data_IF_437420336994
#
_entry.id   IF_437420336994
#
_cell.length_a   1.000
_cell.length_b   1.000
_cell.length_c   1.000
_cell.angle_alpha   90.00
_cell.angle_beta   90.00
_cell.angle_gamma   90.00
#
_symmetry.space_group_name_H-M   'P 1'
#
loop_
_entity.id
_entity.type
_entity.pdbx_description
1 polymer ?
#
# COMPACT_ATOMS: atom_id res chain seq x y z
N UNK A 1 -13.66 -14.41 24.64
CA UNK A 1 -12.44 -14.53 23.33
C UNK A 1 -11.67 -13.00 23.49
N UNK A 2 -10.37 -13.26 23.09
CA UNK A 2 -9.33 -13.01 23.00
C UNK A 2 -9.56 -11.94 22.18
N UNK A 3 -8.40 -10.47 22.20
CA UNK A 3 -8.20 -9.19 21.43
C UNK A 3 -8.01 -10.02 19.14
N UNK A 4 -7.03 -10.83 19.79
CA UNK A 4 -6.84 -11.62 18.70
C UNK A 4 -7.83 -12.34 17.94
N UNK A 5 -8.66 -13.42 18.75
CA UNK A 5 -9.76 -13.56 17.88
C UNK A 5 -11.17 -13.23 17.24
N UNK A 6 -11.06 -11.99 18.08
CA UNK A 6 -11.77 -10.94 17.32
C UNK A 6 -11.42 -9.88 16.32
N UNK A 7 -10.21 -9.90 15.87
CA UNK A 7 -9.05 -9.36 15.32
C UNK A 7 -9.48 -10.53 14.19
N UNK A 8 -9.22 -11.69 14.35
CA UNK A 8 -9.05 -12.89 13.44
C UNK A 8 -10.79 -13.28 12.59
N UNK A 9 -11.95 -12.89 13.67
CA UNK A 9 -13.16 -12.94 13.27
C UNK A 9 -13.46 -11.50 12.15
N UNK A 10 -13.04 -10.81 12.35
CA UNK A 10 -13.51 -9.01 11.54
C UNK A 10 -12.80 -9.06 10.61
N UNK A 11 -11.36 -9.68 10.77
CA UNK A 11 -10.87 -9.97 9.22
C UNK A 11 -11.20 -10.58 8.20
N UNK A 12 -11.98 -12.04 8.69
CA UNK A 12 -12.77 -12.91 8.09
C UNK A 12 -14.21 -12.59 7.36
N UNK A 13 -14.88 -11.55 8.49
CA UNK A 13 -16.00 -10.92 8.14
C UNK A 13 -15.57 -10.14 6.71
N UNK A 14 -14.80 -9.25 6.87
CA UNK A 14 -14.34 -8.28 6.10
C UNK A 14 -13.78 -8.70 4.94
N UNK A 15 -13.26 -9.64 4.44
CA UNK A 15 -12.71 -10.03 3.05
C UNK A 15 -14.06 -10.63 2.86
N UNK A 16 -15.06 -11.84 3.32
CA UNK A 16 -16.16 -12.15 3.17
C UNK A 16 -17.00 -10.79 2.18
N UNK A 17 -17.37 -9.68 2.76
CA UNK A 17 -18.07 -8.61 2.42
C UNK A 17 -17.01 -8.21 1.24
N UNK A 18 -16.32 -7.77 1.71
CA UNK A 18 -15.26 -6.98 -0.29
C UNK A 18 -15.13 -8.51 -1.12
N UNK A 19 -16.04 -9.49 -1.54
CA UNK A 19 -16.16 -10.30 -2.34
C UNK A 19 -17.23 -10.72 -3.01
N UNK A 20 -18.34 -9.64 -1.93
CA UNK A 20 -19.45 -9.71 -2.89
C UNK A 20 -19.78 -8.22 -3.60
N UNK A 21 -18.46 -7.26 -3.64
CA UNK A 21 -18.62 -5.74 -4.24
C UNK A 21 -18.68 -6.92 -5.77
N UNK A 22 -19.21 -5.68 -6.86
CA UNK A 22 -19.24 -6.21 -7.91
C UNK A 22 -18.35 -5.18 -8.73
N UNK A 23 -18.04 -5.60 -9.79
CA UNK A 23 -16.49 -5.41 -10.50
C UNK A 23 -16.58 -3.50 -10.90
N UNK A 24 -17.83 -3.32 -11.12
CA UNK A 24 -18.51 -1.95 -11.44
C UNK A 24 -18.55 -0.43 -9.87
N UNK A 25 -19.06 -1.42 -8.92
CA UNK A 25 -18.82 -0.45 -7.98
C UNK A 25 -17.38 -0.41 -7.03
N UNK A 26 -16.79 -1.61 -7.58
CA UNK A 26 -15.28 -1.77 -7.48
C UNK A 26 -14.66 -0.58 -8.39
N UNK A 27 -14.58 -0.50 -9.29
CA UNK A 27 -14.10 0.42 -10.53
C UNK A 27 -14.51 1.69 -9.97
N UNK A 28 -15.63 2.04 -9.99
CA UNK A 28 -15.99 3.60 -9.72
C UNK A 28 -15.52 3.55 -8.10
N UNK A 29 -15.52 3.10 -7.40
CA UNK A 29 -14.85 3.39 -5.61
C UNK A 29 -13.18 3.60 -6.00
N UNK A 30 -12.45 2.89 -6.72
CA UNK A 30 -11.17 2.91 -7.16
C UNK A 30 -10.45 4.43 -7.51
N UNK A 31 -11.40 4.75 -8.94
CA UNK A 31 -11.11 5.93 -9.31
C UNK A 31 -11.53 7.03 -8.83
N UNK A 32 -12.47 7.21 -7.63
CA UNK A 32 -12.41 7.91 -6.78
C UNK A 32 -11.57 8.05 -5.17
N UNK A 33 -11.15 7.46 -5.13
CA UNK A 33 -10.18 7.18 -4.24
C UNK A 33 -8.89 7.57 -4.97
N UNK A 34 -8.43 7.21 -5.96
CA UNK A 34 -6.96 7.58 -6.79
C UNK A 34 -7.44 9.01 -7.11
N UNK A 35 -8.23 9.41 -7.53
CA UNK A 35 -8.70 11.13 -7.42
C UNK A 35 -8.56 11.70 -6.53
N UNK A 36 -9.31 11.75 -4.91
CA UNK A 36 -8.41 11.71 -3.82
C UNK A 36 -7.28 11.87 -3.73
N UNK A 37 -6.67 10.53 -3.33
CA UNK A 37 -5.27 10.71 -3.01
C UNK A 37 -4.57 11.50 -4.48
N UNK A 38 -4.46 11.48 -5.53
CA UNK A 38 -4.11 12.79 -6.52
C UNK A 38 -4.26 14.36 -6.12
N UNK A 39 -5.51 14.12 -5.68
CA UNK A 39 -5.66 15.44 -5.35
C UNK A 39 -5.30 16.20 -3.36
N UNK A 40 -4.62 15.48 -2.50
CA UNK A 40 -3.55 15.72 -1.56
C UNK A 40 -2.98 16.29 -1.83
N UNK A 41 -2.24 17.92 -0.84
CA UNK A 41 -1.39 18.24 -1.13
C UNK A 41 -0.23 17.84 -0.63
N UNK A 42 -0.18 16.66 0.48
CA UNK A 42 0.94 16.23 0.89
C UNK A 42 1.47 15.22 -0.32
N UNK A 43 0.29 14.40 -1.11
CA UNK A 43 0.74 13.53 -2.39
C UNK A 43 1.13 14.77 -3.81
N UNK A 44 0.90 16.20 -3.97
CA UNK A 44 1.34 16.80 -4.68
C UNK A 44 2.51 16.87 -4.35
N UNK A 45 2.98 17.72 -3.09
CA UNK A 45 4.23 18.61 -2.78
C UNK A 45 5.28 17.30 -2.07
N UNK A 46 4.92 15.77 -1.90
CA UNK A 46 5.71 14.83 -1.70
C UNK A 46 7.49 14.82 -2.65
N UNK A 47 8.34 14.26 -2.06
CA UNK A 47 9.07 13.90 -2.98
C UNK A 47 9.21 12.33 -3.71
N UNK A 48 8.96 11.49 -2.40
CA UNK A 48 8.67 10.37 -3.11
C UNK A 48 7.22 9.79 -2.28
N UNK A 49 6.54 8.96 -3.10
CA UNK A 49 5.36 8.22 -3.28
C UNK A 49 5.58 7.10 -2.45
N UNK A 50 5.37 6.56 -1.49
CA UNK A 50 5.41 5.24 -0.79
C UNK A 50 3.85 4.26 -1.30
N UNK A 51 3.59 3.63 -2.73
CA UNK A 51 1.82 3.49 -2.20
C UNK A 51 2.67 1.95 -2.25
N UNK A 52 1.66 0.53 -1.86
CA UNK A 52 1.40 -0.77 -1.87
C UNK A 52 1.12 -0.92 -3.65
N UNK A 53 1.58 -2.22 -3.97
CA UNK A 53 0.88 -2.74 -4.78
C UNK A 53 -0.04 -3.74 -5.04
N UNK A 54 -1.30 -3.18 -5.24
CA UNK A 54 -2.71 -3.73 -5.12
C UNK A 54 -2.79 -5.31 -5.35
N UNK A 55 -3.27 -6.37 -4.44
CA UNK A 55 -3.53 -7.55 -4.47
C UNK A 55 -5.44 -7.72 -5.33
N UNK A 56 -5.64 -9.31 -6.04
CA UNK A 56 -7.02 -8.79 -5.68
C UNK A 56 -7.98 -8.85 -4.40
N UNK A 57 -8.91 -8.28 -4.71
CA UNK A 57 -9.62 -7.45 -3.58
C UNK A 57 -9.55 -6.61 -2.15
N UNK A 58 -8.32 -6.00 -3.24
CA UNK A 58 -7.74 -4.79 -2.59
C UNK A 58 -8.18 -3.18 -2.93
N UNK A 59 -8.13 -2.45 -2.69
CA UNK A 59 -8.67 -0.92 -3.42
C UNK A 59 -7.17 -0.82 -4.48
N UNK A 60 -7.71 -1.00 -5.93
CA UNK A 60 -6.63 -0.85 -6.59
C UNK A 60 -5.36 0.65 -6.96
N UNK A 61 -4.31 0.53 -6.88
CA UNK A 61 -3.32 1.46 -6.52
C UNK A 61 -2.77 1.56 -8.02
N UNK A 62 -2.95 0.87 -8.93
CA UNK A 62 -1.97 0.76 -9.88
C UNK A 62 -2.52 2.07 -10.92
N UNK A 63 -4.06 2.45 -10.55
CA UNK A 63 -3.87 3.99 -11.79
C UNK A 63 -2.99 4.88 -10.84
N UNK A 64 -3.08 5.05 -9.63
CA UNK A 64 -2.62 6.10 -8.59
C UNK A 64 -1.06 5.67 -9.11
N UNK A 65 -0.37 4.79 -9.04
CA UNK A 65 0.77 4.56 -9.10
C UNK A 65 1.35 5.19 -10.87
N UNK A 66 0.54 4.68 -11.75
CA UNK A 66 0.66 5.32 -13.13
C UNK A 66 0.63 6.78 -13.29
N UNK A 67 -0.23 6.82 -12.31
CA UNK A 67 -0.47 9.15 -12.46
C UNK A 67 0.85 9.50 -11.94
N UNK A 68 1.36 8.57 -10.65
CA UNK A 68 2.50 9.40 -9.98
C UNK A 68 3.81 9.44 -10.82
N UNK A 69 4.29 8.27 -11.84
CA UNK A 69 5.03 7.84 -12.38
C UNK A 69 5.63 8.99 -13.88
N UNK A 70 3.50 8.77 -14.22
CA UNK A 70 3.84 9.88 -15.76
C UNK A 70 3.64 11.40 -15.16
N UNK A 71 3.56 11.63 -13.88
CA UNK A 71 3.71 13.05 -13.37
C UNK A 71 5.51 13.26 -13.19
N UNK A 72 6.53 12.48 -13.17
CA UNK A 72 7.73 12.30 -12.98
C UNK A 72 7.72 12.58 -11.60
N UNK A 73 7.07 11.55 -10.73
CA UNK A 73 7.38 11.61 -8.71
C UNK A 73 7.99 9.90 -8.98
N UNK A 74 9.23 10.54 -7.78
CA UNK A 74 9.59 9.34 -7.70
C UNK A 74 8.43 8.66 -6.80
N UNK A 75 8.84 7.17 -7.02
CA UNK A 75 7.62 6.06 -6.86
C UNK A 75 8.68 4.82 -6.38
N UNK A 76 8.50 4.45 -5.13
CA UNK A 76 9.21 3.19 -4.48
C UNK A 76 7.96 2.40 -3.74
N UNK A 77 8.07 1.28 -4.21
CA UNK A 77 6.93 0.12 -4.08
C UNK A 77 7.79 -0.81 -2.91
N UNK A 78 7.08 -1.35 -1.80
CA UNK A 78 7.60 -2.30 -1.00
C UNK A 78 7.88 -3.52 -2.00
N UNK A 79 9.31 -4.25 -0.56
CA UNK A 79 9.41 -5.62 -1.30
C UNK A 79 10.20 -6.38 0.18
N UNK A 80 9.26 -7.42 0.40
CA UNK A 80 9.86 -8.22 1.49
C UNK A 80 11.02 -8.71 1.46
N UNK A 81 11.75 -8.67 2.14
CA UNK A 81 13.36 -9.03 2.61
C UNK A 81 13.00 -10.63 3.65
N UNK A 82 12.33 -11.01 4.77
CA UNK A 82 11.88 -12.01 5.34
C UNK A 82 10.29 -11.72 5.53
N UNK A 83 10.15 -13.18 6.40
CA UNK A 83 9.13 -13.04 7.22
C UNK A 83 8.19 -11.67 8.15
N UNK A 84 9.12 -11.07 8.53
CA UNK A 84 8.99 -9.89 9.31
C UNK A 84 9.05 -8.09 8.49
N UNK A 85 10.14 -8.01 8.09
CA UNK A 85 11.12 -6.58 6.99
C UNK A 85 10.49 -6.74 5.73
N UNK A 86 10.44 -5.62 5.51
CA UNK A 86 10.14 -5.17 4.28
C UNK A 86 11.47 -3.40 4.19
N UNK A 87 11.61 -3.27 2.67
CA UNK A 87 12.24 -2.05 1.85
C UNK A 87 11.55 -1.63 0.90
N UNK A 88 11.92 -0.63 0.43
CA UNK A 88 11.38 -0.05 -0.58
C UNK A 88 12.55 0.70 -1.60
N UNK A 89 11.58 -0.07 -3.03
CA UNK A 89 12.51 0.14 -3.61
C UNK A 89 12.07 1.06 -4.74
N UNK A 90 12.86 1.78 -5.82
CA UNK A 90 12.40 3.08 -6.85
C UNK A 90 11.84 1.87 -7.78
N UNK A 91 11.38 2.17 -8.57
CA UNK A 91 10.46 1.77 -10.13
C UNK A 91 10.37 3.01 -10.99
N UNK A 92 10.04 2.58 -12.03
CA UNK A 92 10.05 3.56 -13.03
C UNK A 92 8.78 3.14 -13.68
N UNK A 93 8.58 1.51 -14.34
CA UNK A 93 7.34 1.30 -14.73
C UNK A 93 6.92 -0.61 -13.91
N UNK A 94 5.65 -0.50 -14.55
CA UNK A 94 5.97 -2.08 -13.71
C UNK A 94 6.62 -2.98 -14.22
N UNK A 95 7.24 -2.65 -15.52
CA UNK A 95 8.17 -3.72 -15.77
C UNK A 95 9.58 -4.13 -14.95
N UNK A 96 9.06 -2.98 -14.24
CA UNK A 96 10.10 -3.62 -12.68
C UNK A 96 9.79 -4.38 -12.01
N UNK A 97 8.73 -4.81 -11.65
CA UNK A 97 8.07 -5.89 -10.69
C UNK A 97 7.73 -7.13 -11.50
N UNK A 98 8.41 -8.25 -10.33
CA UNK A 98 8.43 -9.80 -10.47
C UNK A 98 7.53 -10.25 -9.28
N UNK A 99 6.90 -11.46 -9.54
CA UNK A 99 6.36 -11.97 -8.80
C UNK A 99 7.31 -12.49 -7.25
N UNK A 100 7.12 -11.96 -5.97
CA UNK A 100 8.23 -12.06 -5.07
C UNK A 100 7.35 -12.74 -4.13
N UNK A 101 7.30 -12.59 -2.90
CA UNK A 101 7.04 -13.60 -1.59
C UNK A 101 5.64 -13.31 -1.35
N UNK A 102 4.72 -14.77 -1.04
CA UNK A 102 3.82 -14.84 -1.21
C UNK A 102 2.65 -14.56 -2.74
N UNK A 103 3.18 -14.69 -3.66
CA UNK A 103 2.94 -13.81 -4.98
C UNK A 103 2.67 -12.70 -5.29
N UNK A 104 2.86 -11.63 -4.08
CA UNK A 104 2.31 -10.49 -4.53
C UNK A 104 3.60 -9.46 -5.75
N UNK A 105 3.06 -8.68 -6.47
CA UNK A 105 4.02 -8.17 -7.44
C UNK A 105 5.38 -7.17 -6.58
N UNK A 106 6.44 -7.63 -6.55
CA UNK A 106 7.43 -6.96 -6.09
C UNK A 106 8.54 -6.37 -6.64
N UNK A 107 9.06 -5.20 -6.02
CA UNK A 107 10.56 -4.80 -7.13
C UNK A 107 11.55 -5.59 -7.55
N UNK A 108 12.05 -5.98 -8.58
CA UNK A 108 12.99 -6.87 -9.04
C UNK A 108 14.41 -6.45 -8.55
N UNK A 109 15.54 -7.63 -7.77
CA UNK A 109 16.49 -7.66 -7.23
C UNK A 109 17.50 -6.20 -7.38
N UNK A 110 17.26 -6.10 -8.98
CA UNK A 110 18.02 -4.86 -9.63
C UNK A 110 17.40 -4.01 -9.21
N UNK A 111 16.06 -3.20 -8.63
CA UNK A 111 15.66 -2.14 -8.18
C UNK A 111 16.49 -1.38 -7.35
N UNK A 112 16.86 -0.15 -7.27
CA UNK A 112 17.63 0.20 -6.23
C UNK A 112 16.52 0.19 -5.23
N UNK A 113 16.97 0.54 -3.79
CA UNK A 113 16.87 0.61 -2.38
C UNK A 113 16.81 1.86 -1.93
N UNK A 114 15.65 2.53 -1.26
CA UNK A 114 15.67 3.59 -0.95
C UNK A 114 15.83 3.77 0.89
N UNK A 115 16.45 4.36 1.56
CA UNK A 115 15.64 4.35 3.11
C UNK A 115 14.57 5.81 2.84
N UNK A 116 13.79 4.75 2.65
CA UNK A 116 11.97 4.95 2.98
C UNK A 116 11.74 5.85 4.28
N UNK A 117 12.13 5.06 5.09
CA UNK A 117 11.72 5.28 6.96
C UNK A 117 12.17 6.73 7.24
N UNK A 118 13.39 7.26 6.63
CA UNK A 118 14.35 8.19 6.62
C UNK A 118 13.71 9.39 6.07
N UNK A 119 12.53 9.10 5.17
CA UNK A 119 12.51 10.07 4.44
C UNK A 119 11.48 11.18 4.83
N UNK A 120 11.64 12.22 4.93
CA UNK A 120 10.84 13.37 5.77
C UNK A 120 9.59 13.86 4.78
N UNK A 121 10.43 13.89 3.54
CA UNK A 121 9.30 14.68 2.35
C UNK A 121 8.10 13.57 1.47
N UNK A 122 7.92 12.38 2.60
CA UNK A 122 7.57 11.47 1.70
C UNK A 122 6.25 10.85 2.34
N UNK A 123 5.01 10.46 1.04
CA UNK A 123 3.79 9.91 1.26
C UNK A 123 3.83 8.31 1.55
N UNK A 124 3.40 7.91 2.38
CA UNK A 124 3.14 6.27 2.29
C UNK A 124 1.53 6.04 2.60
N UNK A 125 1.36 5.45 1.31
CA UNK A 125 0.01 4.82 1.26
C UNK A 125 -0.03 3.33 1.90
N UNK A 126 -0.95 3.20 2.96
CA UNK A 126 -0.84 1.73 3.62
C UNK A 126 -1.97 1.33 3.59
N UNK A 127 -2.15 0.09 3.31
CA UNK A 127 -3.32 -0.74 2.93
C UNK A 127 -3.53 -1.49 4.15
N UNK A 128 -5.03 -2.05 4.13
CA UNK A 128 -5.95 -1.84 5.28
C UNK A 128 -7.23 -2.69 4.68
N UNK A 129 -7.67 -3.99 5.71
CA UNK A 129 -8.94 -4.04 5.78
C UNK A 129 -10.11 -3.02 6.01
N UNK A 130 -9.66 -2.48 6.69
CA UNK A 130 -10.64 -1.71 7.21
C UNK A 130 -9.99 -0.17 8.18
N UNK A 131 -10.42 0.82 8.40
CA UNK A 131 -9.92 1.47 9.26
C UNK A 131 -11.36 2.08 10.36
N UNK A 132 -10.91 3.16 11.55
CA UNK A 132 -12.09 3.97 12.01
C UNK A 132 -11.92 4.64 11.91
N UNK A 133 -12.92 5.96 12.39
CA UNK A 133 -13.51 7.66 12.81
C UNK A 133 -11.74 8.10 13.55
N UNK A 134 -11.14 7.64 13.75
CA UNK A 134 -9.84 7.45 15.19
C UNK A 134 -8.90 7.02 14.69
N UNK A 135 -8.59 6.74 13.07
CA UNK A 135 -7.27 6.23 12.64
C UNK A 135 -6.80 5.62 12.87
N UNK A 136 -7.39 4.17 13.38
CA UNK A 136 -6.77 2.72 13.82
C UNK A 136 -7.41 2.35 12.96
N UNK A 137 -6.52 1.10 12.12
CA UNK A 137 -6.44 0.36 10.87
C UNK A 137 -6.35 -1.05 11.20
N UNK A 138 -6.94 -1.89 10.45
CA UNK A 138 -6.89 -3.44 10.75
C UNK A 138 -6.22 -3.62 9.64
N UNK A 139 -4.89 -4.31 9.57
CA UNK A 139 -4.54 -4.84 8.47
C UNK A 139 -4.55 -6.44 8.01
N UNK A 140 -4.22 -6.80 7.58
CA UNK A 140 -3.94 -8.17 7.27
C UNK A 140 -3.21 -9.71 7.81
N UNK A 141 -2.34 -8.93 9.08
CA UNK A 141 -2.32 -9.54 10.27
C UNK A 141 -0.51 -9.67 10.20
N UNK A 142 0.22 -9.74 9.26
CA UNK A 142 1.09 -10.37 9.16
C UNK A 142 2.27 -9.10 10.16
N UNK A 143 2.19 -7.46 9.86
CA UNK A 143 3.05 -6.41 11.07
C UNK A 143 3.59 -5.68 10.07
N UNK A 144 3.85 -6.42 8.98
CA UNK A 144 4.88 -5.49 7.78
C UNK A 144 4.88 -4.06 8.26
N UNK A 145 3.89 -3.22 7.90
CA UNK A 145 3.76 -2.02 7.88
C UNK A 145 3.56 -1.02 9.11
N UNK A 146 3.16 -2.00 10.18
CA UNK A 146 3.14 -1.88 11.82
C UNK A 146 4.89 -1.63 12.16
N UNK A 147 5.54 -2.42 11.95
CA UNK A 147 6.85 -1.93 12.10
C UNK A 147 7.50 -0.90 11.10
N UNK A 148 7.20 -0.92 10.10
CA UNK A 148 7.62 -0.20 9.00
C UNK A 148 7.49 1.14 9.64
N UNK A 149 6.27 1.83 10.12
CA UNK A 149 5.48 2.79 10.18
C UNK A 149 6.18 3.21 11.97
N UNK A 150 6.91 2.22 12.66
CA UNK A 150 7.23 3.08 14.08
C UNK A 150 8.82 3.55 13.13
N UNK A 151 9.37 3.67 12.80
CA UNK A 151 10.58 4.13 12.18
C UNK A 151 10.21 5.18 11.58
N UNK A 152 9.11 5.46 10.68
CA UNK A 152 8.79 5.98 9.74
C UNK A 152 8.49 7.66 9.81
N UNK A 153 9.01 8.57 9.13
CA UNK A 153 9.43 10.03 9.46
C UNK A 153 8.32 11.06 8.39
N UNK A 154 8.14 10.34 7.40
CA UNK A 154 6.91 11.18 6.58
C UNK A 154 5.53 10.94 7.03
N UNK A 155 4.58 11.38 5.73
CA UNK A 155 3.05 11.37 6.06
C UNK A 155 2.54 10.04 5.92
#
# INVERSE_FOLDING_TARGET
MSVNEQKKQLRKALLQKRKLLCDSETAVKNAAITENLLSLEKVRTADIILPFVSTDGEVDTREFITQCLKAGKNVAVPRCIDGSNMEFCVIHTFDDLEKGMYGIDEPKKSCAVIDAAGAENSVLIVPALCFNAKGFRLGYGKGYYDRFINGYKGY
#
